data_IF_113834325690
#
_entry.id   IF_113834325690
#
_cell.length_a   1.000
_cell.length_b   1.000
_cell.length_c   1.000
_cell.angle_alpha   90.00
_cell.angle_beta   90.00
_cell.angle_gamma   90.00
#
_symmetry.space_group_name_H-M   'P 1'
#
loop_
_entity.id
_entity.type
_entity.pdbx_description
1 polymer ?
#
# COMPACT_ATOMS: atom_id res chain seq x y z
N UNK A 1 -31.95 -47.38 -33.69
CA UNK A 1 -30.57 -47.28 -34.35
C UNK A 1 -29.61 -46.06 -33.99
N UNK A 2 -29.04 -46.17 -32.62
CA UNK A 2 -28.62 -45.37 -32.58
C UNK A 2 -26.94 -45.91 -32.35
N UNK A 3 -25.93 -45.80 -33.22
CA UNK A 3 -24.52 -46.60 -33.15
C UNK A 3 -24.03 -45.44 -32.29
N UNK A 4 -23.27 -45.50 -31.25
CA UNK A 4 -22.57 -44.80 -30.08
C UNK A 4 -21.23 -45.62 -30.44
N UNK A 5 -20.18 -44.98 -31.26
CA UNK A 5 -19.13 -45.90 -31.59
C UNK A 5 -18.16 -45.26 -30.19
N UNK A 6 -17.28 -45.83 -29.25
CA UNK A 6 -16.46 -46.09 -28.49
C UNK A 6 -15.25 -45.02 -28.99
N UNK A 7 -14.87 -43.98 -28.35
CA UNK A 7 -13.76 -43.21 -28.71
C UNK A 7 -12.82 -44.00 -28.18
N UNK A 8 -11.97 -44.06 -29.26
CA UNK A 8 -10.91 -44.96 -29.01
C UNK A 8 -10.11 -44.80 -27.84
N UNK A 9 -9.22 -45.22 -27.52
CA UNK A 9 -7.81 -44.80 -26.54
C UNK A 9 -7.10 -44.12 -27.00
N UNK A 10 -6.68 -44.18 -28.24
CA UNK A 10 -5.39 -42.99 -28.68
C UNK A 10 -6.32 -41.74 -28.91
N UNK A 11 -7.74 -41.34 -29.01
CA UNK A 11 -8.51 -40.32 -28.86
C UNK A 11 -8.65 -39.70 -27.45
N UNK A 12 -8.47 -40.87 -26.63
CA UNK A 12 -8.58 -40.35 -25.04
C UNK A 12 -7.44 -39.31 -24.91
N UNK A 13 -6.32 -40.31 -24.75
CA UNK A 13 -4.74 -39.82 -24.82
C UNK A 13 -4.74 -38.35 -25.22
N UNK A 14 -5.06 -38.20 -26.69
CA UNK A 14 -5.01 -36.91 -27.15
C UNK A 14 -5.64 -35.58 -26.72
N UNK A 15 -7.04 -35.93 -25.72
CA UNK A 15 -7.82 -34.72 -25.27
C UNK A 15 -6.89 -34.69 -23.59
N UNK A 16 -6.59 -35.69 -23.22
CA UNK A 16 -5.42 -35.15 -21.72
C UNK A 16 -4.43 -34.62 -22.11
N UNK A 17 -3.70 -34.88 -23.15
CA UNK A 17 -2.71 -34.03 -23.36
C UNK A 17 -2.71 -32.49 -23.72
N UNK A 18 -3.44 -32.56 -24.62
CA UNK A 18 -4.52 -31.46 -24.78
C UNK A 18 -4.38 -30.25 -23.55
N UNK A 19 -5.34 -30.84 -22.62
CA UNK A 19 -5.83 -30.20 -21.14
C UNK A 19 -4.46 -30.09 -20.48
N UNK A 20 -3.88 -30.88 -20.18
CA UNK A 20 -2.81 -30.54 -19.60
C UNK A 20 -1.51 -29.80 -20.08
N UNK A 21 -1.43 -29.75 -21.71
CA UNK A 21 -0.92 -28.49 -22.41
C UNK A 21 -1.59 -27.24 -22.62
N UNK A 22 -2.77 -27.39 -22.02
CA UNK A 22 -3.82 -25.99 -22.12
C UNK A 22 -3.27 -25.49 -20.47
N UNK A 23 -3.82 -26.53 -19.52
CA UNK A 23 -3.56 -25.77 -18.32
C UNK A 23 -1.87 -25.46 -17.99
N UNK A 24 -1.13 -25.99 -18.08
CA UNK A 24 0.80 -26.01 -18.44
C UNK A 24 1.00 -24.06 -19.40
N UNK A 25 0.02 -24.12 -20.19
CA UNK A 25 0.08 -22.74 -21.13
C UNK A 25 -0.69 -21.72 -20.21
N UNK A 26 -1.88 -21.94 -19.48
CA UNK A 26 -2.43 -20.98 -18.80
C UNK A 26 -1.41 -20.41 -17.82
N UNK A 27 -1.16 -21.63 -16.69
CA UNK A 27 -0.14 -21.63 -15.64
C UNK A 27 1.33 -20.96 -15.94
N UNK A 28 2.04 -21.00 -17.52
CA UNK A 28 2.94 -20.33 -17.67
C UNK A 28 2.24 -18.74 -18.13
N UNK A 29 1.67 -18.80 -18.52
CA UNK A 29 0.86 -17.40 -19.53
C UNK A 29 0.66 -16.37 -17.95
N UNK A 30 0.11 -17.18 -16.65
CA UNK A 30 -0.39 -16.36 -15.28
C UNK A 30 0.92 -16.10 -14.36
N UNK A 31 2.19 -16.79 -14.83
CA UNK A 31 3.43 -16.45 -14.04
C UNK A 31 4.42 -15.71 -15.10
N UNK A 32 4.16 -15.15 -16.54
CA UNK A 32 4.80 -13.99 -17.29
C UNK A 32 3.77 -12.65 -16.93
N UNK A 33 2.36 -12.42 -16.16
CA UNK A 33 2.17 -11.19 -16.07
C UNK A 33 2.93 -10.28 -15.75
N UNK A 34 3.79 -9.72 -16.29
CA UNK A 34 4.69 -8.61 -16.02
C UNK A 34 3.16 -7.25 -15.58
N UNK A 35 3.48 -7.05 -13.69
CA UNK A 35 2.97 -6.16 -13.14
C UNK A 35 3.21 -4.97 -13.44
N UNK A 36 3.10 -4.48 -14.04
CA UNK A 36 3.40 -2.91 -14.51
C UNK A 36 3.01 -2.15 -13.30
N UNK A 37 4.52 -1.77 -12.26
CA UNK A 37 4.17 -1.02 -11.44
C UNK A 37 3.47 0.51 -11.36
N UNK A 38 2.60 0.24 -10.11
CA UNK A 38 1.67 2.04 -10.40
C UNK A 38 2.73 2.57 -10.32
N UNK A 39 2.30 4.26 -10.76
CA UNK A 39 2.85 5.24 -11.26
C UNK A 39 2.80 6.16 -10.38
N UNK A 40 1.83 5.92 -9.46
CA UNK A 40 1.33 6.97 -8.73
C UNK A 40 2.16 6.63 -7.38
N UNK A 41 2.66 5.83 -6.69
CA UNK A 41 2.80 5.05 -5.47
C UNK A 41 4.52 4.13 -5.21
N UNK A 42 5.01 4.04 -4.54
CA UNK A 42 6.03 3.29 -3.90
C UNK A 42 5.99 2.23 -4.85
N UNK A 43 7.20 1.94 -5.34
CA UNK A 43 7.25 0.38 -6.14
C UNK A 43 8.03 -0.56 -5.34
N UNK A 44 7.15 -1.73 -4.79
CA UNK A 44 7.86 -3.05 -4.15
C UNK A 44 8.50 -4.08 -5.55
N UNK A 45 9.84 -3.68 -5.01
CA UNK A 45 10.81 -4.67 -5.76
C UNK A 45 11.86 -5.86 -4.92
N UNK A 46 11.98 -6.34 -5.98
CA UNK A 46 13.31 -7.43 -5.11
C UNK A 46 14.52 -6.52 -5.52
N UNK A 47 15.26 -6.07 -4.78
CA UNK A 47 16.52 -5.70 -5.15
C UNK A 47 17.86 -6.22 -4.62
N UNK A 48 18.97 -6.36 -5.23
CA UNK A 48 20.21 -7.27 -4.65
C UNK A 48 20.22 -7.17 -3.69
N UNK A 49 20.34 -8.12 -2.61
CA UNK A 49 21.01 -8.16 -1.77
C UNK A 49 19.66 -8.21 -0.71
N UNK A 50 18.44 -8.73 -1.29
CA UNK A 50 17.02 -8.48 -0.08
C UNK A 50 16.61 -9.50 -0.82
N UNK A 51 15.99 -10.59 -0.46
CA UNK A 51 14.67 -10.88 -0.30
C UNK A 51 13.33 -11.21 0.22
N UNK A 52 11.91 -11.75 -0.11
CA UNK A 52 10.86 -11.18 0.43
C UNK A 52 10.69 -12.26 1.91
N UNK A 53 10.50 -11.97 2.53
CA UNK A 53 9.76 -12.72 4.28
C UNK A 53 10.15 -14.24 3.49
N UNK A 54 8.97 -14.40 2.28
CA UNK A 54 8.39 -15.97 2.21
C UNK A 54 9.55 -16.96 1.99
N UNK A 55 10.61 -16.31 1.09
CA UNK A 55 12.33 -17.11 0.96
C UNK A 55 12.61 -17.78 2.45
N UNK A 56 12.29 -16.93 3.59
CA UNK A 56 12.64 -17.24 5.03
C UNK A 56 11.37 -18.41 5.48
N UNK A 57 10.07 -19.07 5.11
CA UNK A 57 9.40 -19.61 5.31
C UNK A 57 9.45 -21.38 5.83
N UNK A 58 9.79 -21.84 4.89
CA UNK A 58 10.33 -23.52 4.75
C UNK A 58 11.75 -23.50 5.47
N UNK A 59 12.25 -22.58 5.74
CA UNK A 59 13.20 -23.46 7.25
C UNK A 59 13.01 -22.79 8.32
N UNK A 60 12.25 -21.88 8.53
CA UNK A 60 11.99 -20.93 9.68
C UNK A 60 10.57 -20.45 10.07
N UNK A 61 9.41 -21.99 10.19
CA UNK A 61 8.74 -21.86 10.30
C UNK A 61 8.01 -20.89 11.39
N UNK A 62 8.47 -21.53 12.47
CA UNK A 62 8.07 -20.78 13.84
C UNK A 62 8.15 -19.51 14.01
N UNK A 63 9.44 -19.12 13.25
CA UNK A 63 9.56 -17.39 13.47
C UNK A 63 8.71 -16.96 12.32
N UNK A 64 8.68 -17.46 11.31
CA UNK A 64 7.73 -16.45 10.01
C UNK A 64 6.46 -16.73 11.01
N UNK A 65 5.89 -17.72 11.43
CA UNK A 65 4.39 -17.91 12.06
C UNK A 65 4.73 -16.80 13.03
N UNK A 66 5.02 -16.74 14.26
CA UNK A 66 5.20 -15.76 15.14
C UNK A 66 5.35 -14.07 14.26
N UNK A 67 6.03 -13.91 13.67
CA UNK A 67 6.20 -12.64 12.82
C UNK A 67 4.99 -12.30 11.60
N UNK A 68 4.38 -13.22 11.45
CA UNK A 68 3.24 -13.26 10.37
C UNK A 68 1.90 -13.04 11.43
N UNK A 69 1.52 -13.37 12.47
CA UNK A 69 0.42 -13.59 13.33
C UNK A 69 0.84 -11.87 14.43
N UNK A 70 1.90 -10.90 13.79
CA UNK A 70 2.44 -9.61 14.09
C UNK A 70 1.55 -8.23 13.63
N UNK A 71 1.65 -7.52 13.91
CA UNK A 71 1.28 -6.52 13.16
C UNK A 71 2.40 -5.48 12.51
N UNK A 72 3.61 -5.92 12.33
CA UNK A 72 5.00 -5.77 11.52
C UNK A 72 4.55 -6.02 9.94
N UNK A 73 4.76 -6.93 9.54
CA UNK A 73 3.94 -7.44 8.25
C UNK A 73 2.91 -6.58 7.82
N UNK A 74 1.96 -6.05 8.24
CA UNK A 74 0.87 -4.71 7.94
C UNK A 74 1.19 -3.78 8.19
N UNK A 75 2.48 -3.05 8.19
CA UNK A 75 2.81 -1.90 8.73
C UNK A 75 2.42 -0.97 7.51
N UNK A 76 2.65 -1.59 6.68
CA UNK A 76 2.52 -0.59 5.31
C UNK A 76 1.77 -1.47 4.06
N UNK A 77 0.38 -1.05 3.19
CA UNK A 77 0.32 -2.09 3.11
C UNK A 77 -0.54 -1.30 1.25
N UNK A 78 -0.70 -1.62 0.27
CA UNK A 78 -1.77 -0.67 -0.93
C UNK A 78 -3.15 -0.67 -0.47
N UNK A 79 -3.57 0.52 -0.70
CA UNK A 79 -4.62 0.57 -0.28
C UNK A 79 -6.07 0.11 -0.83
N UNK A 80 -6.59 -0.61 -0.48
CA UNK A 80 -7.85 -1.69 -1.62
C UNK A 80 -8.96 -1.57 -0.67
N UNK A 81 -9.78 -2.31 -0.81
CA UNK A 81 -10.96 -2.54 -0.03
C UNK A 81 -10.78 -3.88 0.98
N UNK A 82 -9.94 -4.65 0.62
CA UNK A 82 -9.40 -4.96 2.25
C UNK A 82 -8.32 -4.90 3.16
N UNK A 83 -7.72 -3.56 2.99
CA UNK A 83 -6.98 -3.09 3.20
C UNK A 83 -7.35 -1.46 4.22
N UNK A 84 -7.97 -0.88 3.50
CA UNK A 84 -8.57 0.20 3.92
C UNK A 84 -9.78 0.03 4.59
N UNK A 85 -9.76 0.96 5.79
CA UNK A 85 -10.38 0.59 7.18
C UNK A 85 -12.02 0.99 6.11
N UNK A 86 -12.91 0.28 7.10
CA UNK A 86 -14.32 0.70 6.86
C UNK A 86 -14.95 2.23 6.29
N UNK A 87 -15.84 2.69 5.96
CA UNK A 87 -16.41 4.21 6.14
C UNK A 87 -15.47 5.01 5.74
N UNK A 88 -14.98 4.87 4.35
CA UNK A 88 -14.16 5.54 3.12
C UNK A 88 -15.18 6.39 2.46
N UNK A 89 -15.96 5.39 1.97
CA UNK A 89 -16.69 6.17 1.19
C UNK A 89 -17.98 6.92 1.56
N UNK A 90 -18.12 8.00 0.88
CA UNK A 90 -19.00 9.48 1.66
C UNK A 90 -18.48 9.45 3.12
N UNK A 91 -17.28 9.14 3.58
CA UNK A 91 -16.61 10.19 4.94
C UNK A 91 -16.81 11.75 4.67
N UNK A 92 -16.91 12.49 5.44
CA UNK A 92 -16.70 13.64 5.60
C UNK A 92 -16.14 13.90 6.64
N UNK A 93 -14.87 14.71 6.53
CA UNK A 93 -14.21 15.72 7.58
C UNK A 93 -13.61 16.70 7.34
N UNK A 94 -13.71 17.46 8.41
CA UNK A 94 -12.89 19.07 8.75
C UNK A 94 -11.91 19.25 9.79
N UNK A 95 -11.21 20.25 9.04
CA UNK A 95 -9.99 20.29 10.05
C UNK A 95 -9.87 21.77 9.46
N UNK A 96 -9.54 22.80 10.56
CA UNK A 96 -9.42 23.91 10.29
C UNK A 96 -9.69 24.75 9.13
N UNK A 97 -11.09 24.24 9.04
CA UNK A 97 -11.84 24.83 7.90
C UNK A 97 -11.88 24.87 6.69
N UNK A 98 -11.15 23.65 6.44
CA UNK A 98 -10.85 22.78 5.44
C UNK A 98 -11.88 21.75 5.31
N UNK A 99 -12.52 21.17 4.39
CA UNK A 99 -13.40 20.10 3.91
C UNK A 99 -12.67 18.54 3.43
N UNK A 100 -12.61 17.87 3.67
CA UNK A 100 -12.03 16.76 3.21
C UNK A 100 -13.71 15.10 2.22
N UNK A 101 -13.79 14.86 2.03
CA UNK A 101 -14.62 14.03 1.60
C UNK A 101 -14.04 13.12 0.89
N UNK A 102 -14.36 11.71 0.94
CA UNK A 102 -13.83 10.29 0.53
C UNK A 102 -15.23 10.32 -0.45
N UNK A 103 -14.45 9.09 -1.31
CA UNK A 103 -15.00 8.73 -2.46
C UNK A 103 -14.76 7.31 -3.10
N UNK A 104 -15.64 6.01 -3.30
CA UNK A 104 -15.07 5.29 -3.58
C UNK A 104 -15.46 5.04 -5.34
N UNK A 105 -14.68 4.40 -6.51
CA UNK A 105 -14.75 4.19 -7.98
C UNK A 105 -14.26 3.04 -8.01
N UNK A 106 -15.17 1.68 -7.75
CA UNK A 106 -14.44 -0.04 -7.58
C UNK A 106 -13.76 0.00 -6.90
N UNK A 107 -12.73 -0.47 -7.32
CA UNK A 107 -11.44 -0.70 -5.93
C UNK A 107 -10.86 0.31 -5.36
N UNK A 108 -11.07 1.06 -5.75
CA UNK A 108 -10.15 2.59 -5.43
C UNK A 108 -10.88 3.57 -4.76
N UNK A 109 -9.58 4.35 -3.96
CA UNK A 109 -10.47 5.29 -3.21
C UNK A 109 -9.94 6.70 -3.23
N UNK A 110 -10.46 7.63 -3.29
CA UNK A 110 -10.31 9.16 -3.18
C UNK A 110 -10.71 10.04 -2.33
N UNK A 111 -10.06 11.30 -2.15
CA UNK A 111 -10.07 12.25 -1.22
C UNK A 111 -10.34 13.56 -1.90
N UNK A 112 -11.24 14.21 -2.11
CA UNK A 112 -11.31 15.68 -2.51
C UNK A 112 -11.23 16.38 -1.07
N UNK A 113 -10.78 17.48 -1.34
CA UNK A 113 -9.78 18.21 -0.60
C UNK A 113 -11.03 19.84 -0.77
N UNK A 114 -11.88 20.84 0.22
CA UNK A 114 -11.89 21.89 -0.29
C UNK A 114 -11.02 22.83 0.84
N UNK A 115 -10.47 23.71 0.46
CA UNK A 115 -9.85 24.67 1.13
C UNK A 115 -11.26 25.90 1.67
N UNK A 116 -11.21 26.97 2.80
CA UNK A 116 -12.53 26.87 3.45
C UNK A 116 -12.05 28.39 2.39
N UNK A 117 -13.58 28.58 2.10
CA UNK A 117 -14.24 29.38 1.17
C UNK A 117 -14.07 29.13 -0.20
N UNK A 118 -13.85 27.92 -0.55
CA UNK A 118 -13.00 27.99 -2.13
C UNK A 118 -14.32 26.34 -3.02
N UNK A 119 -13.77 26.05 -3.65
CA UNK A 119 -14.75 25.08 -4.14
C UNK A 119 -13.70 23.48 -4.15
N UNK A 120 -14.57 22.22 -4.22
CA UNK A 120 -13.54 20.84 -4.18
C UNK A 120 -12.02 20.94 -5.10
N UNK A 121 -11.12 20.49 -5.03
CA UNK A 121 -10.06 20.31 -5.88
C UNK A 121 -10.36 19.19 -6.78
N UNK A 122 -9.44 18.22 -7.39
CA UNK A 122 -9.49 17.28 -8.00
C UNK A 122 -9.47 16.21 -7.44
N UNK A 123 -9.94 14.99 -7.39
CA UNK A 123 -10.08 13.80 -6.41
C UNK A 123 -8.79 13.68 -6.29
N UNK A 124 -7.98 13.03 -5.40
CA UNK A 124 -5.94 12.44 -4.80
C UNK A 124 -6.81 10.88 -4.64
N UNK A 125 -5.84 9.82 -5.21
CA UNK A 125 -6.35 8.71 -5.17
C UNK A 125 -5.51 8.50 -3.94
N UNK A 126 -6.37 7.31 -2.88
CA UNK A 126 -5.62 6.74 -1.61
C UNK A 126 -4.56 5.66 -1.93
N UNK A 127 -3.74 5.99 -2.07
CA UNK A 127 -2.81 4.63 -3.00
C UNK A 127 -2.07 4.01 -2.13
N UNK A 128 -1.89 4.25 -0.30
CA UNK A 128 -1.25 3.45 0.53
C UNK A 128 -2.31 3.88 1.88
N UNK A 129 -1.53 2.53 3.30
CA UNK A 129 -1.82 2.83 4.10
C UNK A 129 -0.80 2.74 5.44
N UNK A 130 -0.32 2.82 6.33
CA UNK A 130 0.28 2.62 7.35
C UNK A 130 -0.56 2.80 8.67
N UNK A 131 0.48 1.76 9.53
CA UNK A 131 -0.69 1.23 10.63
C UNK A 131 -1.74 0.18 10.33
N UNK A 132 -1.76 -0.92 11.15
CA UNK A 132 -2.11 -2.06 11.30
C UNK A 132 -2.82 -2.23 12.92
N UNK A 133 -2.16 -1.91 13.61
CA UNK A 133 -3.02 -2.18 15.40
C UNK A 133 -3.49 -0.79 15.85
N UNK A 134 -3.14 0.05 16.17
CA UNK A 134 -3.81 1.07 16.78
C UNK A 134 -4.42 2.35 16.18
N UNK A 135 -3.49 2.97 15.03
CA UNK A 135 -3.86 3.78 13.85
C UNK A 135 -3.74 3.56 12.68
N UNK A 136 -4.39 3.81 11.60
CA UNK A 136 -3.88 3.81 10.21
C UNK A 136 -4.36 5.00 9.65
N UNK A 137 -3.35 5.52 8.76
CA UNK A 137 -2.98 6.67 8.05
C UNK A 137 -2.77 6.60 6.53
N UNK A 138 -4.37 7.20 6.05
CA UNK A 138 -3.93 6.86 4.45
C UNK A 138 -2.90 7.58 3.89
N UNK A 139 -2.58 7.60 2.83
CA UNK A 139 -1.42 8.29 1.78
C UNK A 139 -2.44 8.83 0.35
N UNK A 140 -2.18 9.94 -0.09
CA UNK A 140 -2.93 10.39 -1.09
C UNK A 140 -1.43 10.54 -2.56
N UNK A 141 -2.48 10.15 -3.45
CA UNK A 141 -1.34 10.60 -4.38
C UNK A 141 -0.92 12.07 -4.39
N UNK A 142 -0.28 12.92 -5.35
CA UNK A 142 -0.25 13.66 -5.51
C UNK A 142 0.22 14.38 -7.21
N UNK A 143 0.36 13.79 -7.87
CA UNK A 143 0.11 13.39 -9.91
C UNK A 143 1.96 14.17 -9.51
N UNK A 144 2.77 14.29 -8.34
CA UNK A 144 3.84 14.29 -9.21
C UNK A 144 4.94 13.22 -8.19
N UNK A 145 4.57 12.14 -9.76
CA UNK A 145 5.57 11.08 -9.55
C UNK A 145 4.97 9.87 -8.23
N UNK A 146 5.81 9.61 -7.84
CA UNK A 146 5.69 8.96 -6.54
C UNK A 146 5.84 9.48 -5.30
N UNK A 147 5.78 10.47 -5.08
CA UNK A 147 5.94 11.55 -3.84
C UNK A 147 4.27 11.74 -3.02
N UNK A 148 4.09 11.33 -2.35
CA UNK A 148 3.21 10.80 -1.37
C UNK A 148 2.72 11.98 -0.32
N UNK A 149 1.03 12.50 -0.55
CA UNK A 149 0.48 13.08 0.81
C UNK A 149 0.25 12.24 2.45
N UNK A 150 0.58 13.05 3.44
CA UNK A 150 -0.23 12.50 4.48
C UNK A 150 -2.01 12.80 4.62
N UNK A 151 -2.58 12.29 4.42
CA UNK A 151 -3.88 12.40 4.96
C UNK A 151 -3.87 13.43 6.32
N UNK A 152 -4.17 14.38 6.86
CA UNK A 152 -4.46 15.11 7.76
C UNK A 152 -5.43 14.38 9.29
N UNK A 153 -5.50 13.12 8.95
CA UNK A 153 -6.57 12.21 9.49
C UNK A 153 -5.71 11.03 10.06
N UNK A 154 -5.69 10.20 11.37
CA UNK A 154 -5.19 8.56 11.01
C UNK A 154 -7.14 8.46 11.76
N UNK A 155 -7.22 6.59 11.12
CA UNK A 155 -8.12 6.12 12.31
C UNK A 155 -7.89 5.48 13.03
N UNK A 156 -8.50 5.25 14.18
CA UNK A 156 -8.01 5.22 15.83
C UNK A 156 -9.34 3.78 15.72
N UNK A 157 -7.91 2.85 15.56
CA UNK A 157 -8.78 1.41 15.20
C UNK A 157 -9.94 0.67 15.78
N UNK A 158 -9.17 0.98 17.28
CA UNK A 158 -10.16 0.18 18.71
C UNK A 158 -11.25 1.14 18.81
N UNK A 159 -11.61 2.40 18.33
CA UNK A 159 -12.29 3.53 19.11
C UNK A 159 -13.35 3.72 17.71
N UNK A 160 -12.82 3.28 16.45
CA UNK A 160 -13.46 3.07 15.16
C UNK A 160 -13.98 4.67 14.89
N UNK A 161 -12.86 5.44 15.11
CA UNK A 161 -13.13 7.30 14.99
C UNK A 161 -11.98 7.50 14.03
N UNK A 162 -12.03 8.57 13.30
CA UNK A 162 -11.12 9.40 12.55
C UNK A 162 -10.63 10.58 13.41
N UNK A 163 -9.66 10.88 13.73
CA UNK A 163 -9.10 12.24 14.18
C UNK A 163 -8.07 12.83 13.38
N UNK A 164 -8.09 13.48 14.02
CA UNK A 164 -6.80 14.83 13.16
C UNK A 164 -5.24 14.08 13.48
N UNK A 165 -4.39 13.99 12.68
CA UNK A 165 -3.32 13.08 13.36
C UNK A 165 -2.52 14.19 14.50
N UNK A 166 -2.68 15.28 14.34
CA UNK A 166 -1.77 16.30 15.24
C UNK A 166 -2.27 15.99 16.92
N UNK A 167 -3.57 15.64 16.87
CA UNK A 167 -4.31 15.30 18.13
C UNK A 167 -4.22 13.49 18.59
N UNK A 168 -3.37 12.61 18.04
CA UNK A 168 -3.71 11.26 17.61
C UNK A 168 -2.30 11.52 18.87
N UNK A 169 -1.28 12.43 19.18
CA UNK A 169 0.07 12.00 19.61
C UNK A 169 0.10 13.64 20.57
N UNK A 170 1.11 13.29 21.40
CA UNK A 170 1.31 14.32 22.27
C UNK A 170 2.64 15.25 21.31
N UNK A 171 2.27 16.64 20.99
CA UNK A 171 3.36 16.98 19.97
C UNK A 171 3.56 18.78 20.45
N UNK A 172 4.49 19.07 20.33
CA UNK A 172 5.09 20.19 20.59
C UNK A 172 4.19 21.48 20.10
N UNK A 173 3.69 22.50 21.09
CA UNK A 173 2.58 23.11 20.03
C UNK A 173 2.77 24.57 19.38
N UNK A 174 4.48 24.05 19.21
CA UNK A 174 4.77 25.11 18.45
C UNK A 174 4.77 24.86 16.58
N UNK A 175 5.17 23.09 16.89
CA UNK A 175 4.84 22.53 15.05
C UNK A 175 3.32 23.14 14.50
N UNK A 176 3.70 23.34 13.91
CA UNK A 176 2.25 23.50 12.39
C UNK A 176 2.42 22.79 11.12
N UNK A 177 3.75 22.33 10.63
CA UNK A 177 3.61 21.58 9.40
C UNK A 177 3.66 19.79 10.13
N UNK A 178 2.45 19.55 10.35
CA UNK A 178 2.38 17.97 10.55
C UNK A 178 2.11 17.34 9.35
N UNK A 179 1.80 17.49 8.13
CA UNK A 179 1.09 17.02 7.24
C UNK A 179 2.16 17.16 5.88
N UNK A 180 3.01 16.73 5.77
CA UNK A 180 4.00 17.01 4.63
C UNK A 180 3.93 16.38 3.75
N UNK A 181 3.75 16.88 2.44
CA UNK A 181 3.97 16.22 1.41
C UNK A 181 5.38 15.58 1.07
N UNK A 182 5.48 14.40 0.72
CA UNK A 182 6.76 13.37 0.59
C UNK A 182 7.14 13.22 2.15
N UNK A 183 6.21 13.20 3.40
CA UNK A 183 6.75 12.59 4.35
C UNK A 183 6.57 11.46 3.97
N UNK A 184 6.21 10.55 3.42
CA UNK A 184 6.60 9.15 3.29
C UNK A 184 8.09 9.06 2.62
N UNK A 185 8.35 9.42 1.78
CA UNK A 185 9.72 9.48 1.23
C UNK A 185 10.53 9.86 1.73
N UNK A 186 10.41 10.86 3.02
CA UNK A 186 11.61 11.38 3.65
C UNK A 186 11.88 11.25 5.14
N UNK A 187 10.81 10.28 5.39
CA UNK A 187 10.88 9.60 7.07
C UNK A 187 10.23 8.53 7.30
N UNK A 188 8.86 8.06 6.69
CA UNK A 188 8.55 6.90 6.93
C UNK A 188 8.75 5.98 6.19
N UNK A 189 9.21 5.77 5.12
CA UNK A 189 9.71 4.55 4.74
C UNK A 189 10.86 4.03 5.00
N UNK A 190 11.59 4.83 6.41
CA UNK A 190 13.02 4.45 6.88
C UNK A 190 12.89 3.68 7.39
N UNK A 191 11.32 3.73 8.51
CA UNK A 191 11.14 2.70 9.46
C UNK A 191 10.21 1.37 8.92
N UNK A 192 9.24 1.85 7.46
CA UNK A 192 8.17 0.74 7.31
C UNK A 192 8.22 0.13 6.34
N UNK A 193 9.37 0.58 5.47
CA UNK A 193 9.92 -0.46 4.79
C UNK A 193 11.07 -1.26 4.51
N UNK A 194 11.77 -2.22 3.60
CA UNK A 194 13.00 -2.72 3.89
C UNK A 194 13.75 -2.22 2.86
N UNK A 195 14.68 -1.83 3.10
CA UNK A 195 15.87 -0.72 1.78
C UNK A 195 14.77 0.44 1.01
N UNK A 196 13.99 1.36 1.62
CA UNK A 196 13.27 2.57 1.08
C UNK A 196 14.68 2.65 0.14
N UNK A 197 14.04 3.36 -0.97
CA UNK A 197 14.89 4.38 -1.86
C UNK A 197 13.54 5.49 -2.08
N UNK A 198 14.31 6.97 -1.52
CA UNK A 198 13.87 8.28 -2.15
C UNK A 198 14.42 8.65 -3.56
N UNK A 199 14.17 9.50 -4.44
CA UNK A 199 14.27 10.70 -5.36
C UNK A 199 13.64 11.71 -5.49
N UNK A 200 14.89 12.90 -4.55
CA UNK A 200 14.45 14.26 -4.76
C UNK A 200 14.95 15.24 -5.57
N UNK A 201 14.42 15.20 -7.15
CA UNK A 201 15.43 16.72 -7.63
C UNK A 201 16.17 16.05 -8.52
N UNK A 202 15.64 14.65 -8.84
CA UNK A 202 17.03 13.67 -9.55
C UNK A 202 17.84 13.02 -8.70
N UNK A 203 18.18 13.22 -7.42
CA UNK A 203 19.33 12.87 -6.43
C UNK A 203 18.51 11.61 -5.27
N UNK A 204 19.19 10.64 -4.85
CA UNK A 204 18.76 9.60 -3.93
C UNK A 204 18.79 10.65 -2.57
N UNK A 205 17.97 10.15 -1.86
CA UNK A 205 17.53 10.48 -0.61
C UNK A 205 17.49 9.58 0.35
N UNK A 206 19.49 9.21 0.96
CA UNK A 206 19.50 8.10 1.43
C UNK A 206 20.17 9.36 2.45
N UNK A 207 19.77 8.67 3.84
CA UNK A 207 20.99 9.11 5.19
C UNK A 207 21.88 9.94 4.95
N UNK A 208 22.11 11.41 5.25
CA UNK A 208 22.61 12.29 5.58
C UNK A 208 23.26 11.95 7.58
N UNK A 209 23.74 10.80 8.01
CA UNK A 209 24.14 10.43 9.20
C UNK A 209 24.93 11.76 9.89
N UNK A 210 23.78 12.91 9.92
CA UNK A 210 24.44 13.54 10.95
C UNK A 210 24.84 12.95 12.56
N UNK A 211 25.93 12.53 12.55
CA UNK A 211 26.20 11.99 13.66
C UNK A 211 26.51 12.58 14.78
N UNK A 212 25.06 12.59 15.35
CA UNK A 212 25.05 13.23 16.69
C UNK A 212 25.96 13.14 17.74
N UNK A 213 26.89 13.91 17.63
CA UNK A 213 28.15 13.60 17.90
C UNK A 213 27.84 14.43 19.78
N UNK A 214 27.17 13.55 20.82
CA UNK A 214 27.05 13.79 21.95
C UNK A 214 28.48 13.73 22.64
N UNK A 215 28.93 14.95 22.94
CA UNK A 215 29.90 15.53 23.84
C UNK A 215 29.46 15.59 24.87
N UNK A 216 29.46 14.18 25.65
CA UNK A 216 29.77 14.67 27.36
C UNK A 216 30.57 15.13 27.58
#
# INVERSE_FOLDING_TARGET
MRNVFPISWPARLLVVVGCAAAAAAALYHDSRYEVIPAENRPIKSLVEGYVSSDSCRACHEGNYRSWHESFHRTMTQVATPKTLLPDMDGLLLTLDGREYKGERSGDKFFIRKKPKGGEFERPQEVVLVTGSHHLQVPWLETGEGRTLEQLPFAYIINEKMWAPVNQTFLMPPEMKDYYAVGAWNGACMDCHVTQGRAIRGGKPVGFTGRRIRNRV
#
